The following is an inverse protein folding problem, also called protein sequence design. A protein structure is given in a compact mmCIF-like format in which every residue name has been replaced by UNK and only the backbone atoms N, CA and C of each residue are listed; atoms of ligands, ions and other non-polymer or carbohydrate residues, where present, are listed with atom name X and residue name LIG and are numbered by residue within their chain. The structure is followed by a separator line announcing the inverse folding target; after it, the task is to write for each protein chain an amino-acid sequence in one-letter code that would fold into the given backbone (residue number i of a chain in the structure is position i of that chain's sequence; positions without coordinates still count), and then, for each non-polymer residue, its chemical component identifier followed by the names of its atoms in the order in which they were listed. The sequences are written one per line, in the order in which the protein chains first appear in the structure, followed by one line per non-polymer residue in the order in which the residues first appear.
data_IF_195083510816
#
_entry.id   IF_195083510816
#
_cell.length_a   1.000
_cell.length_b   1.000
_cell.length_c   1.000
_cell.angle_alpha   90.00
_cell.angle_beta   90.00
_cell.angle_gamma   90.00
#
_symmetry.space_group_name_H-M   'P 1'
#
loop_
_entity.id
_entity.type
_entity.pdbx_description
1 polymer ?
#
# COMPACT_ATOMS: atom_id res chain seq x y z
N UNK A 1 8.66 14.37 16.20
CA UNK A 1 6.41 14.48 15.77
C UNK A 1 6.21 13.67 15.71
N UNK A 2 5.25 14.01 17.04
CA UNK A 2 4.38 13.03 17.68
C UNK A 2 3.23 12.75 17.05
N UNK A 3 2.89 11.41 16.67
CA UNK A 3 1.86 10.65 16.26
C UNK A 3 0.60 11.41 16.01
N UNK A 4 -0.20 11.71 16.70
CA UNK A 4 -1.20 12.67 16.21
C UNK A 4 -0.93 13.58 15.37
N UNK A 5 0.38 14.69 15.93
CA UNK A 5 0.67 16.02 14.74
C UNK A 5 0.66 15.34 13.47
N UNK A 6 1.55 14.07 13.10
CA UNK A 6 1.65 13.44 11.55
C UNK A 6 -0.08 13.03 11.05
N UNK A 7 -0.92 12.75 12.08
CA UNK A 7 -2.21 12.49 11.31
C UNK A 7 -3.08 13.77 11.02
N UNK A 8 -2.92 14.63 11.49
CA UNK A 8 -3.13 16.16 11.72
C UNK A 8 -2.51 17.10 10.22
N UNK A 9 -1.53 16.23 10.05
CA UNK A 9 -0.78 17.05 8.93
C UNK A 9 -1.02 16.32 7.58
N UNK A 10 -1.42 14.92 7.68
CA UNK A 10 -1.95 14.16 6.69
C UNK A 10 -3.31 15.05 6.22
N UNK A 11 -4.07 15.29 7.33
CA UNK A 11 -5.82 15.69 7.04
C UNK A 11 -5.09 16.99 5.96
N UNK A 12 -4.36 17.79 6.91
CA UNK A 12 -4.21 19.03 6.27
C UNK A 12 -3.50 19.62 4.95
N UNK A 13 -2.76 18.35 4.76
CA UNK A 13 -2.15 18.40 3.48
C UNK A 13 -2.73 17.95 2.29
N UNK A 14 -3.39 16.69 2.55
CA UNK A 14 -3.98 15.75 1.67
C UNK A 14 -5.72 15.56 1.41
N UNK A 15 -6.45 15.99 2.59
CA UNK A 15 -7.30 16.08 2.65
C UNK A 15 -8.22 14.60 2.90
N UNK A 16 -7.25 13.57 3.59
CA UNK A 16 -8.23 12.56 3.85
C UNK A 16 -8.08 12.55 4.94
N UNK A 17 -8.98 12.03 5.47
CA UNK A 17 -9.38 11.92 7.26
C UNK A 17 -8.44 10.60 7.42
N UNK A 18 -7.45 10.63 8.30
CA UNK A 18 -6.69 9.30 8.27
C UNK A 18 -7.00 8.24 9.44
N UNK A 19 -7.28 7.05 9.13
CA UNK A 19 -7.64 6.36 10.11
C UNK A 19 -6.68 5.31 10.77
N UNK A 20 -5.91 4.71 11.81
CA UNK A 20 -4.80 4.46 12.04
C UNK A 20 -5.44 3.07 11.73
N UNK A 21 -4.66 1.99 11.82
CA UNK A 21 -4.58 0.85 12.00
C UNK A 21 -4.44 -0.04 12.54
N UNK A 22 -2.67 0.67 13.07
CA UNK A 22 -2.07 0.42 14.41
C UNK A 22 -1.93 1.65 14.67
N UNK A 23 -1.02 1.59 16.32
CA UNK A 23 -0.24 2.94 16.84
C UNK A 23 0.68 2.90 17.23
N UNK A 24 2.10 3.71 17.56
CA UNK A 24 3.24 3.43 18.35
C UNK A 24 3.36 3.38 19.20
N UNK A 25 4.06 2.64 19.68
CA UNK A 25 4.44 3.17 21.45
C UNK A 25 5.88 3.45 20.98
N UNK A 26 5.83 4.89 21.64
CA UNK A 26 7.03 5.57 21.26
C UNK A 26 7.13 6.26 20.58
N UNK A 27 8.05 7.47 20.40
CA UNK A 27 8.09 8.27 19.25
C UNK A 27 9.19 8.45 18.31
N UNK A 28 9.25 8.87 17.02
CA UNK A 28 10.81 9.14 16.44
C UNK A 28 11.51 8.87 17.33
N UNK A 29 12.41 8.15 17.09
CA UNK A 29 14.29 7.97 18.00
C UNK A 29 14.26 7.07 19.10
N UNK A 30 12.54 6.92 19.71
CA UNK A 30 12.75 5.97 21.08
C UNK A 30 11.43 4.96 20.29
N UNK A 31 11.11 4.84 19.41
CA UNK A 31 10.12 3.64 18.61
C UNK A 31 10.00 2.33 18.98
N UNK A 32 9.09 1.91 20.03
CA UNK A 32 9.39 0.68 20.98
C UNK A 32 8.57 -0.34 20.21
N UNK A 33 7.89 -0.43 19.46
CA UNK A 33 6.61 -1.23 18.87
C UNK A 33 5.09 -0.71 18.96
N UNK A 34 4.44 -1.53 18.34
CA UNK A 34 3.16 -1.11 17.66
C UNK A 34 1.77 -1.77 18.31
N UNK A 35 0.38 -1.14 18.81
CA UNK A 35 -0.62 -1.77 19.40
C UNK A 35 -1.02 -2.30 17.97
N UNK A 36 -1.66 -2.90 17.60
CA UNK A 36 -2.61 -2.92 16.87
C UNK A 36 -4.26 -2.72 17.36
N UNK A 37 -5.12 -1.88 16.61
CA UNK A 37 -6.15 -0.75 16.98
C UNK A 37 -7.21 -1.68 17.25
N UNK A 38 -7.35 -2.94 16.29
CA UNK A 38 -8.12 -3.78 15.93
C UNK A 38 -8.42 -4.88 17.19
N UNK A 39 -7.79 -5.38 17.26
CA UNK A 39 -7.22 -6.81 18.54
C UNK A 39 -6.49 -6.20 20.14
N UNK A 40 -5.74 -5.12 19.86
CA UNK A 40 -5.41 -4.50 21.12
C UNK A 40 -4.13 -5.12 21.43
N UNK A 41 -3.53 -5.77 20.67
CA UNK A 41 -2.18 -6.64 20.54
C UNK A 41 -1.19 -5.74 20.37
N UNK A 42 -0.14 -5.94 21.41
CA UNK A 42 1.26 -5.32 21.77
C UNK A 42 2.31 -6.06 20.72
N UNK A 43 2.77 -5.79 19.86
CA UNK A 43 4.37 -5.88 19.21
C UNK A 43 5.31 -5.12 19.70
N UNK A 44 6.21 -5.98 20.48
CA UNK A 44 7.32 -5.38 20.85
C UNK A 44 8.27 -5.01 20.00
N UNK A 45 9.26 -4.23 19.33
CA UNK A 45 10.39 -3.87 18.37
C UNK A 45 11.75 -4.25 18.70
N UNK A 46 12.64 -5.38 18.98
CA UNK A 46 13.82 -5.04 19.34
C UNK A 46 14.61 -4.96 18.15
N UNK A 47 15.90 -3.57 17.93
CA UNK A 47 16.51 -3.70 17.24
C UNK A 47 17.99 -4.67 17.38
N UNK A 48 18.07 -5.75 16.02
CA UNK A 48 19.16 -6.09 15.83
C UNK A 48 20.54 -5.33 15.78
N UNK A 49 21.54 -5.72 16.20
CA UNK A 49 22.89 -4.94 16.07
C UNK A 49 22.93 -5.20 14.70
N UNK A 50 23.98 -3.92 14.53
CA UNK A 50 24.64 -3.94 12.73
C UNK A 50 23.27 -3.88 11.60
N UNK A 51 21.82 -3.65 12.36
CA UNK A 51 20.64 -3.03 11.37
C UNK A 51 20.71 -4.27 10.14
N UNK A 52 21.72 -5.15 9.96
CA UNK A 52 21.36 -5.70 9.07
C UNK A 52 20.48 -7.24 8.54
N UNK A 53 19.26 -7.06 9.20
CA UNK A 53 18.61 -8.21 10.04
C UNK A 53 17.19 -7.71 10.41
N UNK A 54 16.14 -8.64 10.08
CA UNK A 54 14.84 -8.02 10.39
C UNK A 54 14.76 -7.83 11.99
N UNK A 55 14.29 -7.00 12.15
CA UNK A 55 14.00 -6.26 13.99
C UNK A 55 13.51 -7.62 14.64
N UNK A 56 13.51 -7.92 16.25
CA UNK A 56 12.78 -9.17 16.67
C UNK A 56 11.48 -8.71 16.81
N UNK A 57 10.11 -9.15 16.47
CA UNK A 57 8.85 -8.85 16.73
C UNK A 57 8.68 -9.94 18.36
N UNK A 58 8.12 -9.45 19.25
CA UNK A 58 7.76 -9.80 20.62
C UNK A 58 5.76 -9.74 20.74
N UNK A 59 5.11 -10.59 20.55
CA UNK A 59 3.66 -10.28 21.03
C UNK A 59 4.35 -10.51 22.37
N UNK A 60 3.44 -9.38 23.30
CA UNK A 60 3.12 -9.23 24.40
C UNK A 60 1.62 -8.77 24.97
N UNK A 61 1.35 -9.26 26.14
CA UNK A 61 -0.16 -8.43 26.65
C UNK A 61 0.12 -7.46 27.06
N UNK A 62 -1.20 -6.73 27.62
CA UNK A 62 -1.30 -5.68 27.79
C UNK A 62 -0.84 -4.89 29.35
N UNK A 63 -0.74 -6.30 30.20
CA UNK A 63 0.00 -6.12 31.32
C UNK A 63 1.19 -6.13 31.35
N UNK A 64 2.10 -6.74 30.55
CA UNK A 64 3.06 -6.66 30.85
C UNK A 64 4.15 -5.69 29.78
N UNK A 65 3.41 -5.17 29.02
CA UNK A 65 3.42 -4.19 27.65
C UNK A 65 3.30 -3.00 28.92
N UNK A 66 2.51 -2.82 29.62
CA UNK A 66 2.19 -1.60 30.50
C UNK A 66 3.68 -1.53 31.38
N UNK A 67 3.97 -3.18 31.99
CA UNK A 67 4.92 -2.95 32.78
C UNK A 67 6.46 -2.56 32.50
N UNK A 68 6.73 -3.12 31.12
CA UNK A 68 7.94 -2.61 30.53
C UNK A 68 8.38 -1.64 30.03
N UNK A 69 6.57 -1.11 29.10
CA UNK A 69 7.39 0.10 28.32
C UNK A 69 6.60 1.41 29.39
N UNK A 70 6.21 1.28 30.02
CA UNK A 70 5.61 2.30 30.97
C UNK A 70 5.01 3.89 30.63
N UNK A 71 5.34 5.01 30.85
CA UNK A 71 4.83 6.10 30.28
C UNK A 71 4.64 6.19 28.86
N UNK A 72 5.04 5.03 28.34
CA UNK A 72 5.19 5.23 26.29
C UNK A 72 3.63 4.60 26.17
N UNK A 73 3.64 3.50 26.74
CA UNK A 73 2.41 2.35 26.83
C UNK A 73 0.92 3.09 27.02
N UNK A 74 0.91 3.97 28.58
CA UNK A 74 0.02 4.83 28.77
C UNK A 74 -0.59 6.25 27.72
N UNK A 75 0.42 6.57 27.12
CA UNK A 75 0.44 7.61 25.78
C UNK A 75 0.34 7.32 25.12
N UNK A 76 0.34 5.86 24.54
CA UNK A 76 -0.25 4.97 23.26
C UNK A 76 -1.63 5.09 24.11
N UNK A 77 -2.45 4.73 24.58
CA UNK A 77 -3.29 4.00 25.43
C UNK A 77 -4.43 5.11 25.20
N UNK A 78 -3.82 6.11 25.84
CA UNK A 78 -4.73 7.03 25.81
C UNK A 78 -5.21 8.00 23.96
N UNK A 79 -4.09 7.84 23.80
CA UNK A 79 -3.93 8.28 22.02
C UNK A 79 -5.22 7.65 21.44
N UNK A 80 -5.08 6.32 21.50
CA UNK A 80 -5.97 5.23 21.17
C UNK A 80 -7.39 5.86 21.67
N UNK A 81 -7.89 5.66 22.79
CA UNK A 81 -9.11 6.46 23.21
C UNK A 81 -9.35 7.77 22.54
N UNK A 82 -8.30 8.64 22.71
CA UNK A 82 -8.77 9.80 21.67
C UNK A 82 -9.14 9.91 20.44
N UNK A 83 -8.25 8.89 19.46
CA UNK A 83 -8.86 8.39 18.18
C UNK A 83 -10.38 7.86 18.08
N UNK A 84 -10.58 7.11 19.03
CA UNK A 84 -11.88 6.80 19.10
C UNK A 84 -13.11 7.48 19.59
N UNK A 85 -12.55 8.30 20.56
CA UNK A 85 -13.62 9.11 20.47
C UNK A 85 -13.77 10.35 19.18
N UNK A 86 -13.08 10.29 18.39
CA UNK A 86 -13.10 11.34 17.56
C UNK A 86 -13.55 10.45 16.25
N UNK A 87 -13.89 9.30 16.11
CA UNK A 87 -14.35 8.49 15.18
C UNK A 87 -13.05 8.43 14.23
N UNK A 88 -12.21 8.50 14.23
CA UNK A 88 -11.06 7.61 13.43
C UNK A 88 -10.51 6.34 13.34
N UNK A 89 -11.92 5.65 13.41
CA UNK A 89 -11.82 4.42 12.71
C UNK A 89 -12.11 3.79 11.73
N UNK A 90 -11.81 2.99 10.91
CA UNK A 90 -11.19 2.39 9.60
C UNK A 90 -12.61 1.95 9.11
N UNK A 91 -13.08 2.50 8.03
CA UNK A 91 -14.57 2.56 7.62
C UNK A 91 -14.21 2.03 6.19
N UNK A 92 -14.48 0.90 5.67
CA UNK A 92 -14.18 0.39 4.43
C UNK A 92 -15.14 0.95 2.96
N UNK A 93 -16.46 2.34 3.54
CA UNK A 93 -17.19 2.76 2.31
C UNK A 93 -16.44 4.15 2.39
N UNK A 94 -15.95 4.70 3.39
CA UNK A 94 -15.20 6.05 3.29
C UNK A 94 -13.92 5.84 2.47
N UNK A 95 -13.03 4.60 2.91
CA UNK A 95 -11.65 4.28 2.30
C UNK A 95 -11.77 4.21 0.43
N UNK A 96 -12.71 3.53 -0.11
CA UNK A 96 -13.38 3.10 -1.58
C UNK A 96 -13.95 4.38 -1.80
N UNK A 97 -14.62 5.40 -1.30
CA UNK A 97 -14.90 6.71 -1.55
C UNK A 97 -13.86 7.55 -1.39
N UNK A 98 -12.71 7.71 -1.28
CA UNK A 98 -11.49 8.41 -1.06
C UNK A 98 -11.85 9.43 -0.34
N UNK A 99 -12.49 8.83 0.72
CA UNK A 99 -12.82 10.52 1.67
C UNK A 99 -12.08 10.03 2.79
N UNK A 100 -11.07 9.27 3.33
CA UNK A 100 -10.77 8.40 4.52
C UNK A 100 -9.13 7.39 3.94
N UNK A 101 -8.21 7.52 4.84
CA UNK A 101 -6.52 6.85 4.78
C UNK A 101 -6.44 5.69 5.62
N UNK A 102 -6.26 4.41 5.13
CA UNK A 102 -5.29 3.67 6.33
C UNK A 102 -4.52 4.21 6.69
N UNK A 103 -3.95 4.66 7.45
CA UNK A 103 -2.67 4.74 8.59
C UNK A 103 -1.84 3.23 8.77
N UNK A 104 -0.52 3.01 8.88
CA UNK A 104 -0.02 2.35 9.32
C UNK A 104 1.37 2.89 9.53
N UNK A 105 1.76 2.99 11.12
CA UNK A 105 3.01 3.19 11.36
C UNK A 105 3.80 1.97 11.02
N UNK A 106 5.46 2.08 10.91
CA UNK A 106 6.00 1.09 11.70
C UNK A 106 7.87 1.73 10.78
N UNK A 107 8.36 1.01 10.62
CA UNK A 107 10.24 1.19 10.80
C UNK A 107 10.86 0.92 9.77
N UNK A 108 10.70 0.66 8.21
CA UNK A 108 10.96 -0.25 6.96
C UNK A 108 12.04 -0.19 6.84
N UNK A 109 13.32 0.21 7.63
CA UNK A 109 14.57 0.11 7.81
C UNK A 109 15.02 -1.10 8.39
N UNK A 110 14.38 -1.68 9.86
CA UNK A 110 14.75 -3.04 10.41
C UNK A 110 13.26 -3.96 10.03
N UNK A 111 12.81 -3.48 8.93
CA UNK A 111 11.71 -4.40 8.57
C UNK A 111 10.38 -4.60 9.52
N UNK A 112 9.93 -3.97 10.02
CA UNK A 112 8.89 -4.09 10.91
C UNK A 112 8.17 -2.97 10.72
N UNK A 113 6.90 -3.72 10.72
CA UNK A 113 5.67 -3.40 10.29
C UNK A 113 5.18 -2.89 8.47
N UNK A 114 6.00 -3.98 8.21
CA UNK A 114 5.71 -3.60 6.68
C UNK A 114 5.59 -5.03 6.34
N UNK A 115 5.08 -6.36 7.12
CA UNK A 115 3.99 -7.18 7.07
C UNK A 115 2.73 -6.75 6.99
N UNK A 116 2.56 -5.85 8.03
CA UNK A 116 1.18 -5.69 8.41
C UNK A 116 0.70 -4.57 7.07
N UNK A 117 1.66 -3.82 6.74
CA UNK A 117 1.42 -3.07 5.55
C UNK A 117 0.73 -3.82 4.58
N UNK A 118 1.65 -5.04 3.94
CA UNK A 118 1.47 -5.80 3.15
C UNK A 118 0.21 -6.55 2.85
N UNK A 119 -0.10 -6.56 4.40
CA UNK A 119 -1.50 -7.72 4.54
C UNK A 119 -2.82 -6.36 4.72
N UNK A 120 -2.37 -5.49 5.03
CA UNK A 120 -3.34 -4.26 4.28
C UNK A 120 -3.54 -3.70 3.38
N UNK A 121 -2.62 -4.04 2.41
CA UNK A 121 -2.47 -3.78 1.11
C UNK A 121 -3.56 -5.26 0.16
N UNK A 122 -3.54 -5.94 0.32
CA UNK A 122 -3.91 -7.01 0.55
C UNK A 122 -4.98 -7.56 0.72
N UNK A 123 -5.70 -7.15 1.72
CA UNK A 123 -7.31 -6.94 2.38
C UNK A 123 -7.92 -5.93 2.05
N UNK A 124 -7.72 -4.70 1.71
CA UNK A 124 -8.38 -3.46 1.76
C UNK A 124 -8.19 -3.23 0.37
N UNK A 125 -7.13 -3.23 -0.37
CA UNK A 125 -6.85 -2.60 -1.62
C UNK A 125 -7.75 -3.20 -2.88
N UNK A 126 -9.07 -2.57 -3.75
CA UNK A 126 -9.64 -2.84 -4.86
C UNK A 126 -9.01 -4.03 -5.65
N UNK A 127 -10.00 -4.44 -6.57
CA UNK A 127 -9.41 -5.87 -7.19
C UNK A 127 -9.80 -4.75 -8.60
N UNK A 128 -9.45 -5.32 -9.73
CA UNK A 128 -9.66 -4.51 -11.06
C UNK A 128 -11.10 -4.58 -11.22
N UNK A 129 -11.67 -3.18 -11.81
CA UNK A 129 -13.02 -3.11 -11.60
C UNK A 129 -13.53 -2.76 -12.99
N UNK A 130 -14.52 -2.57 -13.70
CA UNK A 130 -14.86 -2.12 -15.06
C UNK A 130 -14.32 -1.18 -15.29
N UNK A 131 -14.22 -0.53 -16.42
CA UNK A 131 -13.87 0.78 -16.80
C UNK A 131 -14.33 1.26 -17.45
N UNK A 132 -15.17 2.60 -18.04
CA UNK A 132 -14.98 3.02 -19.01
C UNK A 132 -14.55 3.21 -20.37
N UNK A 133 -14.84 3.35 -21.88
CA UNK A 133 -14.02 3.09 -22.92
C UNK A 133 -14.11 4.28 -23.00
N UNK A 134 -13.90 4.43 -24.28
CA UNK A 134 -13.61 5.78 -25.03
C UNK A 134 -15.19 6.54 -25.29
N UNK A 135 -16.19 5.75 -25.01
CA UNK A 135 -17.68 5.96 -25.89
C UNK A 135 -18.46 5.73 -24.55
N UNK A 136 -17.91 6.55 -22.95
CA UNK A 136 -17.93 5.98 -21.98
C UNK A 136 -18.69 4.62 -21.65
N UNK A 137 -19.21 3.42 -22.37
CA UNK A 137 -19.26 2.68 -21.66
C UNK A 137 -18.71 1.59 -21.23
N UNK A 138 -18.94 1.33 -19.54
CA UNK A 138 -18.02 0.17 -19.40
C UNK A 138 -18.36 -1.01 -19.61
N UNK A 139 -16.90 -1.36 -19.64
CA UNK A 139 -16.27 -2.55 -19.90
C UNK A 139 -15.85 -3.63 -19.10
N UNK A 140 -16.59 -4.50 -18.83
CA UNK A 140 -16.15 -5.69 -17.81
C UNK A 140 -14.90 -6.14 -18.12
N UNK A 141 -14.32 -6.67 -16.73
CA UNK A 141 -13.18 -7.15 -16.61
C UNK A 141 -12.73 -8.39 -17.57
N UNK A 142 -13.78 -8.90 -17.49
CA UNK A 142 -14.35 -10.08 -17.89
C UNK A 142 -14.05 -10.42 -19.93
N UNK A 143 -14.13 -8.82 -20.57
CA UNK A 143 -14.22 -8.53 -21.81
C UNK A 143 -13.18 -9.02 -22.36
N UNK A 144 -13.34 -9.28 -24.02
CA UNK A 144 -12.25 -9.26 -24.67
C UNK A 144 -11.08 -8.42 -24.12
N UNK A 145 -9.76 -8.76 -24.36
CA UNK A 145 -8.88 -8.09 -23.80
C UNK A 145 -8.82 -6.81 -24.63
N UNK A 146 -8.41 -5.81 -23.42
CA UNK A 146 -8.12 -4.36 -23.79
C UNK A 146 -6.98 -3.75 -22.85
N UNK A 147 -6.30 -2.77 -23.34
CA UNK A 147 -5.58 -1.93 -22.26
C UNK A 147 -5.32 -1.06 -23.00
N UNK A 148 -4.71 0.04 -22.03
CA UNK A 148 -4.14 1.67 -22.08
C UNK A 148 -3.05 2.00 -21.82
N UNK A 149 -2.45 2.60 -22.94
CA UNK A 149 -1.38 3.01 -22.70
C UNK A 149 -1.20 4.57 -21.42
N UNK A 150 -0.35 4.01 -20.46
CA UNK A 150 -0.41 5.10 -19.45
C UNK A 150 1.01 5.99 -19.33
N UNK A 151 2.00 5.16 -19.80
CA UNK A 151 3.25 6.28 -19.71
C UNK A 151 3.74 5.24 -21.10
N UNK A 152 5.12 6.79 -21.84
CA UNK A 152 6.16 5.98 -22.81
C UNK A 152 7.47 6.05 -22.18
N UNK A 153 8.11 5.54 -22.48
CA UNK A 153 9.49 5.76 -22.15
C UNK A 153 10.27 5.37 -22.99
N UNK A 154 11.39 6.11 -23.62
CA UNK A 154 12.54 6.43 -24.46
C UNK A 154 13.91 6.13 -24.52
N UNK A 155 14.41 5.97 -24.90
CA UNK A 155 15.88 5.32 -24.81
C UNK A 155 16.72 4.72 -23.71
N UNK A 156 16.27 3.74 -23.37
CA UNK A 156 16.05 2.71 -23.13
C UNK A 156 18.00 2.18 -23.26
N UNK A 157 18.06 2.06 -24.49
CA UNK A 157 19.12 1.17 -24.87
C UNK A 157 20.15 2.96 -25.79
N UNK A 158 21.26 3.13 -25.21
CA UNK A 158 21.41 4.33 -26.08
C UNK A 158 21.87 4.02 -27.42
N UNK A 159 22.35 2.57 -28.14
CA UNK A 159 22.38 2.20 -29.18
C UNK A 159 21.32 2.41 -30.02
N UNK A 160 20.01 1.54 -29.66
CA UNK A 160 18.53 1.57 -30.39
C UNK A 160 17.66 2.61 -30.41
N UNK A 161 17.75 3.58 -29.81
CA UNK A 161 16.24 4.18 -29.42
C UNK A 161 15.66 3.94 -29.21
N UNK A 162 15.28 2.59 -28.44
CA UNK A 162 13.97 1.97 -28.08
C UNK A 162 13.33 3.06 -27.49
N UNK A 163 11.67 2.74 -27.70
CA UNK A 163 10.78 2.92 -26.56
C UNK A 163 9.69 1.91 -26.60
N UNK A 164 9.47 2.18 -25.42
CA UNK A 164 8.42 0.99 -24.30
C UNK A 164 7.33 2.27 -24.12
N UNK A 165 6.13 1.13 -24.13
CA UNK A 165 5.25 1.59 -24.21
C UNK A 165 4.46 0.84 -22.51
N UNK A 166 4.32 0.98 -21.63
CA UNK A 166 3.18 0.87 -20.61
C UNK A 166 1.91 0.61 -20.49
N UNK A 167 1.46 -0.29 -20.66
CA UNK A 167 0.01 -0.53 -20.88
C UNK A 167 -0.96 -0.95 -19.68
N UNK A 168 -1.31 -0.69 -19.05
CA UNK A 168 -2.76 -1.32 -18.21
C UNK A 168 -3.77 -1.88 -18.82
N UNK A 169 -3.31 -3.35 -18.18
CA UNK A 169 -4.68 -4.65 -18.70
C UNK A 169 -6.01 -3.48 -17.93
N UNK A 170 -7.30 -3.63 -19.13
CA UNK A 170 -8.04 -2.81 -18.77
C UNK A 170 -9.26 -3.98 -18.71
N UNK A 171 -9.49 -5.37 -19.54
CA UNK A 171 -10.10 -6.45 -19.34
C UNK A 171 -9.47 -7.45 -20.18
N UNK A 172 -10.11 -8.60 -20.03
CA UNK A 172 -9.21 -9.59 -20.28
C UNK A 172 -8.33 -10.30 -20.05
N UNK A 173 -7.62 -11.00 -21.12
CA UNK A 173 -6.15 -11.92 -21.18
C UNK A 173 -5.49 -11.31 -22.40
N UNK A 174 -4.05 -10.79 -21.67
CA UNK A 174 -3.17 -10.76 -22.65
C UNK A 174 -2.30 -11.80 -22.60
N UNK A 175 -2.50 -12.49 -24.34
CA UNK A 175 -1.18 -13.66 -24.54
C UNK A 175 -0.02 -13.08 -25.47
N UNK A 176 1.43 -13.63 -25.59
CA UNK A 176 2.11 -13.19 -26.24
C UNK A 176 1.52 -13.29 -27.46
N UNK A 177 2.05 -12.70 -28.21
CA UNK A 177 2.14 -13.12 -30.14
C UNK A 177 0.75 -12.58 -30.46
N UNK A 178 -0.75 -12.00 -29.87
CA UNK A 178 -1.67 -12.40 -30.09
C UNK A 178 -1.55 -10.90 -30.97
N UNK A 179 -2.33 -10.61 -31.98
CA UNK A 179 -2.73 -9.75 -32.92
C UNK A 179 -3.70 -8.60 -32.39
N UNK A 180 -3.36 -7.28 -31.67
CA UNK A 180 -4.16 -6.15 -31.24
C UNK A 180 -4.59 -5.25 -32.35
N UNK A 181 -5.77 -4.41 -32.00
CA UNK A 181 -6.04 -3.51 -32.85
C UNK A 181 -5.59 -2.18 -32.06
N UNK A 182 -4.72 -1.74 -32.69
CA UNK A 182 -4.71 0.43 -32.63
C UNK A 182 -5.43 0.60 -32.28
N UNK A 183 -6.85 0.99 -31.51
CA UNK A 183 -7.24 1.96 -31.65
C UNK A 183 -7.64 3.34 -32.53
N UNK A 184 -6.40 3.62 -31.84
CA UNK A 184 -6.88 5.14 -32.74
C UNK A 184 -5.89 5.17 -34.46
N UNK A 185 -5.30 3.77 -34.84
CA UNK A 185 -5.07 3.93 -36.82
C UNK A 185 -6.07 2.78 -37.06
N UNK A 186 -6.94 2.15 -36.50
CA UNK A 186 -7.41 0.65 -36.95
C UNK A 186 -6.71 -0.32 -37.32
N UNK A 187 -5.06 -0.16 -37.24
CA UNK A 187 -4.43 -0.98 -37.64
C UNK A 187 -4.01 -2.07 -36.96
N UNK A 188 -4.01 -3.70 -37.28
CA UNK A 188 -3.27 -4.38 -37.16
C UNK A 188 -2.07 -4.35 -36.37
N UNK A 189 -1.65 -4.80 -34.89
CA UNK A 189 -0.62 -4.91 -34.10
C UNK A 189 0.19 -5.89 -33.17
N UNK A 190 0.92 -6.83 -33.76
CA UNK A 190 1.62 -7.89 -33.36
C UNK A 190 2.11 -7.94 -32.42
N UNK A 191 2.11 -8.74 -30.74
CA UNK A 191 2.69 -7.96 -29.85
C UNK A 191 3.71 -9.34 -29.49
N UNK A 192 4.75 -9.65 -30.62
CA UNK A 192 5.86 -10.45 -30.76
C UNK A 192 7.29 -10.17 -29.40
N UNK A 193 7.24 -8.87 -29.35
CA UNK A 193 7.96 -8.07 -28.73
C UNK A 193 7.71 -7.47 -27.30
N UNK A 194 6.09 -7.87 -26.59
CA UNK A 194 5.87 -7.57 -25.52
C UNK A 194 7.10 -8.20 -24.18
N UNK A 195 7.19 -6.94 -23.20
CA UNK A 195 7.88 -7.42 -21.99
C UNK A 195 6.97 -7.30 -20.65
N UNK A 196 7.46 -7.98 -20.37
CA UNK A 196 6.41 -8.25 -18.82
C UNK A 196 7.51 -7.73 -17.28
N UNK A 197 6.93 -6.87 -17.00
CA UNK A 197 7.69 -6.44 -15.78
C UNK A 197 7.54 -7.43 -14.38
N UNK A 198 8.17 -8.12 -13.86
CA UNK A 198 8.30 -9.37 -12.96
C UNK A 198 9.36 -8.60 -11.50
N UNK A 199 9.12 -8.34 -10.44
CA UNK A 199 10.22 -8.31 -9.49
C UNK A 199 11.03 -9.23 -9.77
N UNK A 200 12.29 -8.83 -9.32
CA UNK A 200 13.66 -10.17 -9.83
C UNK A 200 13.50 -10.99 -9.26
N UNK A 201 13.01 -12.05 -9.85
CA UNK A 201 12.55 -13.40 -10.24
C UNK A 201 11.55 -14.08 -8.26
N UNK A 202 11.29 -14.94 -8.78
CA UNK A 202 11.34 -16.43 -9.63
C UNK A 202 10.75 -16.84 -9.96
N UNK A 203 10.99 -17.68 -11.23
CA UNK A 203 9.60 -19.15 -11.57
C UNK A 203 9.98 -20.18 -10.86
N UNK A 204 9.06 -20.50 -10.35
CA UNK A 204 8.62 -21.92 -10.64
C UNK A 204 7.24 -22.73 -10.99
#
# INVERSE_FOLDING_TARGET
REPLELLDEIEQRIGLRPTPLNWPVGIAGDFRGLIDRASGTYTKMTRQPGGATKALEEVLDADEAARIEGAEWVQAQEEIELLEALGADFDHDSFMAGESSPVLFGAALPNFGVGQLLEAVVGLAPAPAAKADAVERERPVEAPFSGQVFKMQANMDKNHRDRMAFVRVSSGRFDRGMVLTHAATGRPFATKYSQAVFGSERST
#
